data_IF_709313731528
#
_entry.id   IF_709313731528
#
_cell.length_a   1.000
_cell.length_b   1.000
_cell.length_c   1.000
_cell.angle_alpha   90.00
_cell.angle_beta   90.00
_cell.angle_gamma   90.00
#
_symmetry.space_group_name_H-M   'P 1'
#
loop_
_entity.id
_entity.type
_entity.pdbx_description
1 polymer ?
#
# COMPACT_ATOMS: atom_id res chain seq x y z
N UNK A 1 -22.99 -6.37 14.41
CA UNK A 1 -21.85 -6.82 13.44
C UNK A 1 -20.82 -8.23 13.48
N UNK A 2 -20.40 -8.03 12.06
CA UNK A 2 -19.57 -9.21 12.44
C UNK A 2 -18.04 -9.39 13.02
N UNK A 3 -17.77 -10.37 14.43
CA UNK A 3 -16.79 -10.09 14.62
C UNK A 3 -15.76 -10.60 14.31
N UNK A 4 -14.35 -10.11 14.31
CA UNK A 4 -12.98 -10.66 13.59
C UNK A 4 -13.18 -12.75 13.81
N UNK A 5 -13.44 -12.95 14.81
CA UNK A 5 -12.92 -14.20 14.65
C UNK A 5 -14.19 -15.23 13.64
N UNK A 6 -15.24 -14.25 13.06
CA UNK A 6 -15.55 -14.65 11.93
C UNK A 6 -14.87 -14.78 10.55
N UNK A 7 -13.63 -14.28 10.54
CA UNK A 7 -13.09 -13.71 8.83
C UNK A 7 -12.58 -15.54 8.92
N UNK A 8 -12.62 -16.06 7.87
CA UNK A 8 -11.31 -17.22 7.57
C UNK A 8 -9.78 -16.58 6.95
N UNK A 9 -8.97 -17.10 7.43
CA UNK A 9 -7.71 -16.61 7.05
C UNK A 9 -7.46 -17.55 5.67
N UNK A 10 -7.02 -16.77 4.48
CA UNK A 10 -7.05 -16.80 3.24
C UNK A 10 -5.13 -17.19 3.22
N UNK A 11 -4.24 -18.06 3.25
CA UNK A 11 -2.61 -18.15 2.28
C UNK A 11 -2.79 -18.39 1.41
N UNK A 12 -2.55 -17.25 0.41
CA UNK A 12 -2.47 -16.50 -0.74
C UNK A 12 -0.89 -17.61 -1.41
N UNK A 13 -1.04 -18.64 -1.96
CA UNK A 13 0.06 -19.43 -2.32
C UNK A 13 0.88 -18.31 -3.09
N UNK A 14 2.45 -18.55 -2.82
CA UNK A 14 3.41 -17.52 -3.46
C UNK A 14 3.67 -18.34 -4.81
N UNK A 15 3.29 -17.19 -5.58
CA UNK A 15 3.56 -17.84 -7.14
C UNK A 15 4.94 -17.23 -7.49
N UNK A 16 6.22 -18.48 -7.30
CA UNK A 16 7.36 -18.51 -7.73
C UNK A 16 7.85 -19.08 -9.09
N UNK A 17 7.65 -17.55 -10.11
CA UNK A 17 8.36 -18.31 -10.97
C UNK A 17 9.98 -18.70 -11.49
N UNK A 18 10.46 -20.28 -11.71
CA UNK A 18 11.56 -20.55 -11.51
C UNK A 18 12.15 -19.78 -12.05
N UNK A 19 11.81 -19.55 -13.36
CA UNK A 19 11.84 -19.18 -15.01
C UNK A 19 12.71 -17.83 -14.92
N UNK A 20 12.82 -16.69 -13.69
CA UNK A 20 12.80 -15.30 -13.72
C UNK A 20 13.97 -15.18 -12.80
N UNK A 21 15.31 -14.52 -13.21
CA UNK A 21 16.33 -14.35 -11.91
C UNK A 21 15.24 -13.40 -11.22
N UNK A 22 15.84 -13.16 -9.87
CA UNK A 22 15.17 -11.92 -8.96
C UNK A 22 15.70 -10.41 -9.22
N UNK A 23 15.11 -9.85 -9.23
CA UNK A 23 15.95 -8.59 -9.18
C UNK A 23 16.02 -8.05 -7.64
N UNK A 24 17.93 -8.05 -7.79
CA UNK A 24 18.84 -7.58 -7.21
C UNK A 24 19.24 -5.79 -6.37
N UNK A 25 18.56 -5.54 -6.91
CA UNK A 25 19.23 -3.88 -6.74
C UNK A 25 18.14 -3.40 -5.98
N UNK A 26 18.38 -2.13 -4.81
CA UNK A 26 17.46 -1.67 -4.00
C UNK A 26 16.30 -1.05 -4.62
N UNK A 27 15.34 -0.81 -4.19
CA UNK A 27 14.07 -0.83 -4.35
C UNK A 27 13.46 0.44 -3.60
N UNK A 28 12.97 1.29 -3.93
CA UNK A 28 12.14 2.24 -3.36
C UNK A 28 10.56 2.73 -4.10
N UNK A 29 9.91 2.28 -3.01
CA UNK A 29 8.13 2.95 -3.16
C UNK A 29 7.99 4.05 -2.93
N UNK A 30 7.77 4.96 -3.93
CA UNK A 30 6.87 6.26 -3.46
C UNK A 30 5.73 6.17 -2.95
N UNK A 31 5.24 6.67 -1.81
CA UNK A 31 3.69 6.36 -1.06
C UNK A 31 3.39 7.87 -0.92
N UNK A 32 1.88 7.83 -0.97
CA UNK A 32 0.96 9.07 -0.65
C UNK A 32 -0.30 8.58 -0.17
N UNK A 33 -0.95 9.53 0.87
CA UNK A 33 -2.58 9.46 0.88
C UNK A 33 -3.27 8.79 -0.52
N UNK A 34 -2.77 9.36 -1.81
CA UNK A 34 -3.48 8.71 -2.90
C UNK A 34 -3.48 7.22 -3.39
N UNK A 35 -1.99 6.67 -2.60
CA UNK A 35 -1.51 5.33 -2.63
C UNK A 35 -3.16 4.42 -1.59
N UNK A 36 -3.81 3.33 -2.25
CA UNK A 36 -4.62 2.98 -1.50
C UNK A 36 -4.98 1.42 -2.47
N UNK A 37 -5.56 0.88 -1.84
CA UNK A 37 -6.14 -0.33 -2.06
C UNK A 37 -5.24 -1.88 -3.13
N UNK A 38 -5.24 -2.45 -3.51
CA UNK A 38 -4.25 -3.35 -4.38
C UNK A 38 -2.70 -2.51 -4.41
N UNK A 39 -2.74 -1.07 -4.47
CA UNK A 39 -0.98 -0.41 -4.11
C UNK A 39 -0.64 -0.31 -2.80
N UNK A 40 -1.86 -0.86 -1.81
CA UNK A 40 -0.90 -0.55 -0.43
C UNK A 40 -0.58 -1.91 -0.29
N UNK A 41 -1.64 -3.27 -0.74
CA UNK A 41 -1.13 -4.71 -0.85
C UNK A 41 0.23 -4.91 -1.09
N UNK A 42 0.45 -4.35 -2.45
CA UNK A 42 2.06 -4.28 -2.40
C UNK A 42 2.78 -3.87 -2.25
N UNK A 43 2.36 -2.43 -1.77
CA UNK A 43 3.68 -1.50 -1.07
C UNK A 43 3.70 -2.32 0.70
N UNK A 44 2.64 -3.55 1.43
CA UNK A 44 3.21 -4.03 2.77
C UNK A 44 3.58 -5.28 1.94
N UNK A 45 3.57 -5.72 0.98
CA UNK A 45 4.35 -7.09 0.67
C UNK A 45 5.87 -7.03 0.60
N UNK A 46 5.77 -5.50 0.23
CA UNK A 46 7.41 -5.78 -0.64
C UNK A 46 8.27 -4.94 1.10
N UNK A 47 7.92 -4.18 1.58
CA UNK A 47 8.32 -3.00 3.03
C UNK A 47 7.95 -4.63 3.81
N UNK A 48 6.96 -5.78 4.00
CA UNK A 48 7.18 -6.45 5.22
C UNK A 48 8.43 -7.59 4.82
N UNK A 49 8.62 -8.17 3.48
CA UNK A 49 9.37 -8.83 2.88
C UNK A 49 10.74 -8.06 3.12
N UNK A 50 11.25 -6.77 3.30
CA UNK A 50 12.49 -6.24 3.24
C UNK A 50 12.96 -6.15 2.00
N UNK A 51 12.23 -6.07 0.86
CA UNK A 51 12.25 -5.81 -0.29
C UNK A 51 12.35 -4.97 -1.12
N UNK A 52 11.81 -3.89 -0.78
CA UNK A 52 11.92 -2.00 -0.76
C UNK A 52 11.58 -1.42 0.31
N UNK A 53 12.14 -0.68 0.26
CA UNK A 53 11.88 0.95 1.32
C UNK A 53 10.55 1.71 1.07
N UNK A 54 9.76 2.21 1.50
CA UNK A 54 8.78 2.80 1.77
C UNK A 54 9.08 4.57 1.10
N UNK A 55 9.01 5.50 0.88
CA UNK A 55 9.53 6.93 1.02
C UNK A 55 8.22 7.66 0.37
N UNK A 56 7.99 8.70 1.44
CA UNK A 56 6.88 9.98 1.43
C UNK A 56 5.95 9.68 2.52
N UNK A 57 4.81 10.04 2.13
CA UNK A 57 3.75 9.77 3.28
C UNK A 57 2.74 8.82 3.30
N UNK A 58 2.03 8.59 4.87
CA UNK A 58 1.51 7.47 5.06
C UNK A 58 0.21 7.45 3.99
N UNK A 59 0.18 5.98 3.73
CA UNK A 59 -0.84 5.54 2.42
C UNK A 59 -2.29 6.38 2.85
N UNK A 60 -3.44 5.85 2.36
CA UNK A 60 -4.72 5.89 2.44
C UNK A 60 -5.80 5.20 3.63
N UNK A 61 -4.70 4.00 3.36
CA UNK A 61 -5.57 2.56 4.77
C UNK A 61 -6.79 2.64 4.43
N UNK A 62 -7.22 2.52 2.63
CA UNK A 62 -8.05 1.84 2.48
C UNK A 62 -8.19 0.44 1.73
N UNK A 63 -8.45 -0.54 1.54
CA UNK A 63 -8.52 -1.87 1.13
C UNK A 63 -9.69 -2.66 1.99
N UNK A 64 -9.99 -3.70 0.84
CA UNK A 64 -11.01 -4.70 1.17
C UNK A 64 -12.05 -5.12 0.54
N UNK A 65 -11.43 -5.53 -0.90
CA UNK A 65 -12.49 -5.83 -1.95
C UNK A 65 -13.70 -6.09 -1.72
N UNK A 66 -14.09 -4.55 -2.29
CA UNK A 66 -15.36 -4.03 -1.97
C UNK A 66 -16.68 -4.97 -3.03
N UNK A 67 -17.68 -5.67 -2.18
CA UNK A 67 -19.08 -6.27 -3.10
C UNK A 67 -19.62 -5.38 -3.02
N UNK A 68 -20.21 -4.95 -4.27
CA UNK A 68 -21.67 -4.38 -4.43
C UNK A 68 -22.58 -4.74 -4.03
N UNK A 69 -23.58 -4.13 -3.24
CA UNK A 69 -24.91 -4.82 -2.96
C UNK A 69 -25.84 -3.67 -3.22
N UNK A 70 -27.04 -3.95 -4.41
CA UNK A 70 -28.20 -3.02 -4.54
C UNK A 70 -28.98 -2.90 -3.37
N UNK A 71 -29.37 -2.05 -3.15
CA UNK A 71 -29.90 -1.31 -1.81
C UNK A 71 -31.60 -0.89 -2.28
N UNK A 72 -31.51 -0.42 -3.84
CA UNK A 72 -32.80 0.06 -4.12
C UNK A 72 -32.05 0.66 -5.92
N UNK A 73 -33.23 1.22 -6.42
CA UNK A 73 -33.20 1.64 -7.88
C UNK A 73 -32.47 2.77 -7.63
N UNK A 74 -30.94 2.90 -8.43
CA UNK A 74 -29.89 3.57 -8.79
C UNK A 74 -29.52 3.94 -7.15
N UNK A 75 -29.87 3.19 -5.98
CA UNK A 75 -28.97 3.41 -4.75
C UNK A 75 -28.06 1.73 -4.69
N UNK A 76 -26.26 1.82 -4.58
CA UNK A 76 -25.94 0.82 -4.22
C UNK A 76 -24.90 1.57 -2.83
N UNK A 77 -24.67 0.22 -2.18
CA UNK A 77 -23.91 0.10 -1.32
C UNK A 77 -22.37 -0.89 -1.30
N UNK A 78 -21.15 -0.36 -1.23
CA UNK A 78 -19.96 -0.97 -1.12
C UNK A 78 -19.22 -1.42 0.07
N UNK A 79 -19.59 -2.41 0.07
CA UNK A 79 -19.30 -3.24 1.49
C UNK A 79 -17.77 -4.17 1.52
N UNK A 80 -16.95 -3.36 2.33
CA UNK A 80 -15.61 -4.34 2.06
C UNK A 80 -15.54 -5.70 2.85
N UNK A 81 -15.16 -7.07 2.01
CA UNK A 81 -15.63 -7.97 2.56
C UNK A 81 -14.02 -8.89 3.15
N UNK A 82 -12.61 -7.92 3.23
CA UNK A 82 -11.54 -8.67 3.20
C UNK A 82 -11.02 -7.15 4.17
N UNK A 83 -10.13 -8.55 4.83
CA UNK A 83 -9.21 -7.71 6.00
C UNK A 83 -7.80 -7.80 5.81
N UNK A 84 -7.38 -7.08 5.17
CA UNK A 84 -5.85 -7.27 4.82
C UNK A 84 -4.60 -6.45 6.16
N UNK A 85 -3.83 -7.87 6.30
CA UNK A 85 -2.74 -6.77 7.51
C UNK A 85 -1.14 -7.04 6.49
N UNK A 86 -0.87 -6.28 7.11
CA UNK A 86 0.59 -6.32 6.75
C UNK A 86 1.63 -7.56 6.89
N UNK A 87 2.87 -8.18 6.60
CA UNK A 87 3.92 -9.14 6.28
C UNK A 87 3.90 -9.00 7.97
N UNK A 88 4.03 -9.29 8.86
CA UNK A 88 4.05 -9.24 10.28
C UNK A 88 3.01 -9.12 11.30
N UNK A 89 2.12 -8.88 10.69
CA UNK A 89 0.71 -9.22 10.83
C UNK A 89 0.04 -8.05 11.45
N UNK A 90 0.76 -6.79 11.00
CA UNK A 90 0.51 -4.82 11.48
C UNK A 90 -0.98 -4.76 10.48
N UNK A 91 -1.45 -3.58 11.45
CA UNK A 91 -2.84 -3.41 10.87
C UNK A 91 -2.51 -2.02 10.31
N UNK A 92 -3.31 -2.10 9.14
CA UNK A 92 -2.88 -0.40 8.29
C UNK A 92 -4.35 -0.25 7.43
N UNK A 93 -5.23 -1.15 7.58
CA UNK A 93 -6.62 -0.36 7.32
C UNK A 93 -7.10 0.65 8.34
N UNK A 94 -7.61 1.77 7.50
CA UNK A 94 -7.79 2.90 8.28
C UNK A 94 -6.77 3.96 8.77
N UNK A 95 -5.38 3.01 8.93
CA UNK A 95 -4.20 4.28 9.14
C UNK A 95 -3.47 4.17 8.21
N UNK A 96 -3.29 3.86 7.05
CA UNK A 96 -2.80 3.49 6.33
C UNK A 96 -0.93 2.71 6.66
N UNK A 97 -0.10 2.58 5.50
CA UNK A 97 1.05 1.96 5.35
C UNK A 97 1.95 3.23 5.83
N UNK A 98 2.88 3.33 7.17
CA UNK A 98 4.27 4.06 7.46
C UNK A 98 5.22 3.71 6.17
N UNK A 99 5.75 4.95 5.75
CA UNK A 99 6.48 4.47 4.95
C UNK A 99 8.25 5.01 5.88
N UNK A 100 8.83 3.93 5.67
CA UNK A 100 10.32 3.71 6.28
C UNK A 100 10.92 5.46 6.18
N UNK A 101 10.53 6.45 5.32
CA UNK A 101 11.25 7.31 5.33
C UNK A 101 10.23 8.62 4.85
N UNK A 102 9.97 9.24 6.07
CA UNK A 102 8.57 10.44 5.74
C UNK A 102 9.43 11.21 5.19
N UNK A 103 8.25 11.41 3.97
CA UNK A 103 8.65 13.14 3.23
C UNK A 103 7.85 13.90 3.55
N UNK A 104 7.19 15.01 3.94
CA UNK A 104 5.79 15.38 3.91
C UNK A 104 5.78 16.26 2.31
N UNK A 105 4.81 16.47 1.49
CA UNK A 105 4.77 16.93 0.37
C UNK A 105 3.47 17.58 0.84
N UNK A 106 3.73 19.21 0.40
CA UNK A 106 3.29 20.28 0.35
C UNK A 106 2.42 20.51 -1.01
N UNK A 107 1.56 21.50 -1.16
CA UNK A 107 0.77 21.53 -2.08
C UNK A 107 1.60 22.19 -3.43
N UNK A 108 2.88 22.88 -2.66
CA UNK A 108 3.80 23.60 -3.63
C UNK A 108 4.82 23.06 -3.93
N UNK A 109 5.12 22.04 -3.35
CA UNK A 109 6.62 20.99 -3.76
C UNK A 109 5.87 20.53 -4.95
N UNK A 110 4.52 19.44 -4.63
CA UNK A 110 4.07 19.15 -5.65
C UNK A 110 3.48 19.67 -7.33
N UNK A 111 2.70 20.67 -6.92
CA UNK A 111 2.48 21.37 -8.60
C UNK A 111 3.40 22.58 -8.99
N UNK A 112 4.45 23.35 -8.22
CA UNK A 112 4.92 24.39 -8.60
C UNK A 112 6.49 24.00 -8.88
N UNK A 113 6.93 22.90 -8.16
CA UNK A 113 9.09 22.69 -8.20
C UNK A 113 8.96 21.41 -9.30
N UNK A 114 7.87 21.33 -10.30
CA UNK A 114 8.59 19.69 -11.38
C UNK A 114 8.94 18.60 -10.30
N UNK A 115 9.00 18.62 -9.82
CA UNK A 115 9.76 17.41 -8.47
C UNK A 115 9.54 16.99 -7.47
N UNK A 116 8.66 16.19 -7.01
CA UNK A 116 8.03 16.07 -5.97
C UNK A 116 9.47 16.13 -4.91
N UNK A 117 9.32 16.13 -3.53
CA UNK A 117 10.11 16.03 -2.09
C UNK A 117 10.49 14.53 -2.17
N UNK A 118 9.41 13.78 -2.56
CA UNK A 118 10.10 11.99 -1.77
C UNK A 118 10.65 11.80 -3.01
N UNK A 119 10.45 11.34 -4.56
CA UNK A 119 11.33 11.55 -5.80
C UNK A 119 12.56 12.22 -5.63
N UNK A 120 13.40 13.28 -5.12
CA UNK A 120 14.24 13.82 -4.67
C UNK A 120 14.77 13.03 -3.80
N UNK A 121 14.21 12.50 -2.38
CA UNK A 121 14.69 11.97 -1.59
C UNK A 121 14.99 10.39 -1.37
N UNK A 122 13.86 9.75 -2.66
CA UNK A 122 14.31 8.59 -2.88
C UNK A 122 15.58 8.25 -3.74
N UNK A 123 15.73 9.11 -4.74
CA UNK A 123 16.88 9.65 -5.41
C UNK A 123 17.97 9.36 -4.72
N UNK A 124 18.39 9.99 -3.92
CA UNK A 124 19.23 10.40 -2.95
C UNK A 124 19.73 8.77 -2.10
N UNK A 125 18.64 8.27 -1.59
CA UNK A 125 19.02 7.25 -0.90
C UNK A 125 19.28 5.96 -2.12
N UNK A 126 18.96 6.29 -3.66
CA UNK A 126 19.69 4.73 -4.37
C UNK A 126 21.08 5.23 -4.84
N UNK A 127 21.43 6.87 -4.58
CA UNK A 127 22.80 7.40 -4.84
C UNK A 127 23.94 6.60 -3.54
N UNK A 128 23.72 6.65 -2.65
CA UNK A 128 24.28 6.31 -1.57
C UNK A 128 24.80 5.27 -1.54
#
# INVERSE_FOLDING_TARGET
>A
GTKLDDYQVAEQPLMHNKNMEPYGKPIIVLVNRGTFSAAEDFAALLQGNRQAKLVGMPTGGSTGNGVYISLMDGVAANICTKYDKAPGGDDFVGRGLLPDVRVDETYDSYFNQNESAALRKALDLLLM
#
